data_IF_138548616258
#
_entry.id   IF_138548616258
#
_cell.length_a   1.000
_cell.length_b   1.000
_cell.length_c   1.000
_cell.angle_alpha   90.00
_cell.angle_beta   90.00
_cell.angle_gamma   90.00
#
_symmetry.space_group_name_H-M   'P 1'
#
loop_
_entity.id
_entity.type
_entity.pdbx_description
1 polymer ?
#
# COMPACT_ATOMS: atom_id res chain seq x y z
N UNK A 1 -19.73 0.24 -17.04
CA UNK A 1 -18.60 -0.08 -17.27
C UNK A 1 -17.40 -0.54 -16.52
N UNK A 2 -16.79 -2.27 -16.89
CA UNK A 2 -16.23 -2.82 -15.37
C UNK A 2 -15.10 -1.91 -14.92
N UNK A 3 -14.39 -2.40 -13.70
CA UNK A 3 -13.00 -1.80 -13.69
C UNK A 3 -12.28 -2.85 -13.54
N UNK A 4 -11.35 -2.63 -13.71
CA UNK A 4 -9.25 -3.57 -12.76
C UNK A 4 -9.29 -3.11 -12.08
N UNK A 5 -8.78 -3.36 -10.70
CA UNK A 5 -7.86 -2.65 -9.82
C UNK A 5 -6.33 -2.82 -9.96
N UNK A 6 -5.13 -2.21 -10.54
CA UNK A 6 -4.13 -2.92 -10.10
C UNK A 6 -3.35 -2.16 -9.57
N UNK A 7 -2.65 -3.25 -8.89
CA UNK A 7 -2.07 -2.50 -7.62
C UNK A 7 -0.63 -1.96 -8.12
N UNK A 8 -0.63 -1.06 -7.58
CA UNK A 8 0.91 -0.59 -7.38
C UNK A 8 1.79 -1.07 -6.28
N UNK A 9 2.57 -1.55 -6.36
CA UNK A 9 3.87 -1.76 -5.51
C UNK A 9 4.79 -1.51 -5.58
N UNK A 10 6.24 -2.65 -4.90
CA UNK A 10 7.18 -1.67 -4.47
C UNK A 10 8.38 -2.38 -6.04
N UNK A 11 9.56 -2.45 -5.76
CA UNK A 11 11.00 -2.74 -6.05
C UNK A 11 11.05 -3.19 -7.93
N UNK A 12 11.71 -4.23 -8.21
CA UNK A 12 11.62 -4.52 -9.82
C UNK A 12 9.91 -4.55 -10.19
N UNK A 13 8.69 -5.39 -9.75
CA UNK A 13 7.43 -4.76 -10.48
C UNK A 13 7.06 -3.75 -10.67
N UNK A 14 7.16 -2.88 -9.67
CA UNK A 14 6.88 -1.42 -9.80
C UNK A 14 7.34 -0.59 -10.69
N UNK A 15 8.49 -0.64 -11.17
CA UNK A 15 9.56 -0.35 -12.41
C UNK A 15 8.69 -0.97 -13.62
N UNK A 16 8.20 -2.53 -13.76
CA UNK A 16 7.78 -3.10 -14.61
C UNK A 16 6.34 -2.88 -14.92
N UNK A 17 5.00 -1.79 -13.67
CA UNK A 17 4.09 -1.74 -13.88
C UNK A 17 4.23 -0.19 -14.57
N UNK A 18 5.11 1.01 -14.60
CA UNK A 18 5.30 2.03 -15.31
C UNK A 18 5.61 1.88 -16.86
N UNK A 19 5.97 0.39 -17.31
CA UNK A 19 6.15 0.16 -18.67
C UNK A 19 4.79 -0.04 -19.16
N UNK A 20 4.09 -1.52 -18.12
CA UNK A 20 3.30 -2.17 -18.87
C UNK A 20 1.82 -1.77 -18.96
N UNK A 21 1.61 -0.74 -17.61
CA UNK A 21 0.01 -0.58 -17.34
C UNK A 21 -0.05 0.78 -18.30
N UNK A 22 0.40 1.36 -19.20
CA UNK A 22 0.12 2.23 -20.04
C UNK A 22 -0.56 1.50 -21.39
N UNK A 23 0.92 0.63 -21.51
CA UNK A 23 0.09 -0.42 -22.92
C UNK A 23 -1.87 -1.39 -22.47
N UNK A 24 -1.31 -2.10 -21.09
CA UNK A 24 -2.75 -2.90 -20.54
C UNK A 24 -3.37 -1.60 -21.56
N UNK A 25 -3.78 -0.62 -20.51
CA UNK A 25 -4.78 0.91 -20.60
C UNK A 25 -4.71 1.42 -21.93
N UNK A 26 -4.01 1.20 -22.79
CA UNK A 26 -4.20 1.66 -24.45
C UNK A 26 -5.32 0.60 -24.91
N UNK A 27 -4.60 -0.82 -25.06
CA UNK A 27 -5.31 -1.70 -25.60
C UNK A 27 -6.99 -1.83 -24.82
N UNK A 28 -7.15 -1.47 -23.38
CA UNK A 28 -8.60 -1.75 -23.36
C UNK A 28 -9.86 -0.36 -23.12
N UNK A 29 -9.14 0.49 -23.70
CA UNK A 29 -9.47 1.71 -24.15
C UNK A 29 -10.98 1.89 -24.59
N UNK A 30 -11.22 0.86 -25.52
CA UNK A 30 -12.70 0.95 -26.47
C UNK A 30 -13.13 -0.04 -25.66
N UNK A 31 -13.03 -0.76 -24.63
CA UNK A 31 -13.38 -1.91 -24.39
C UNK A 31 -14.41 -2.01 -23.38
N UNK A 32 -14.95 -0.83 -23.07
CA UNK A 32 -15.70 -0.72 -21.67
C UNK A 32 -14.99 -0.92 -20.41
N UNK A 33 -13.88 -1.91 -20.41
CA UNK A 33 -12.86 -1.56 -19.17
C UNK A 33 -12.38 -0.46 -19.11
N UNK A 34 -11.98 -0.36 -17.63
CA UNK A 34 -11.38 0.51 -16.73
C UNK A 34 -10.58 -0.23 -15.91
N UNK A 35 -8.89 0.84 -15.99
CA UNK A 35 -8.02 0.34 -14.99
C UNK A 35 -8.03 1.66 -14.50
N UNK A 36 -7.86 1.52 -12.49
CA UNK A 36 -7.70 2.10 -11.63
C UNK A 36 -6.61 1.74 -10.85
N UNK A 37 -5.53 2.33 -10.43
CA UNK A 37 -4.77 1.64 -9.64
C UNK A 37 -5.02 2.14 -7.79
N UNK A 38 -4.62 0.94 -7.09
CA UNK A 38 -4.43 1.21 -5.91
C UNK A 38 -3.00 1.10 -5.28
N UNK A 39 -2.54 1.86 -4.98
CA UNK A 39 -0.97 1.47 -4.39
C UNK A 39 -0.99 1.31 -2.88
N UNK A 40 -0.48 0.28 -2.72
CA UNK A 40 -0.30 -0.70 -2.00
C UNK A 40 1.47 -1.26 -1.51
N UNK A 41 2.11 -0.53 -1.93
CA UNK A 41 3.63 -0.54 -1.62
C UNK A 41 3.93 -0.16 0.14
N UNK A 42 5.02 -0.65 0.51
CA UNK A 42 5.52 -0.49 1.57
C UNK A 42 5.41 1.23 2.15
N UNK A 43 5.44 2.12 1.21
CA UNK A 43 5.56 3.57 1.21
C UNK A 43 3.88 4.52 1.46
N UNK A 44 2.97 3.68 0.53
CA UNK A 44 2.31 3.83 0.58
C UNK A 44 1.15 3.71 2.02
N UNK A 45 1.44 1.81 2.35
CA UNK A 45 1.03 1.48 3.76
C UNK A 45 1.55 2.56 5.01
N UNK A 46 2.84 2.49 4.81
CA UNK A 46 3.38 3.65 5.90
C UNK A 46 2.45 4.90 6.41
N UNK A 47 2.26 5.84 5.11
CA UNK A 47 1.66 7.05 5.54
C UNK A 47 0.08 6.85 5.22
N UNK A 48 -0.91 5.74 4.80
CA UNK A 48 -1.98 5.19 5.26
C UNK A 48 -2.04 5.04 6.35
N UNK A 49 -0.96 4.93 7.30
CA UNK A 49 -1.49 4.53 8.63
C UNK A 49 -0.90 5.48 9.34
N UNK A 50 -0.63 6.78 9.13
CA UNK A 50 -0.12 8.05 9.93
C UNK A 50 -0.48 8.96 9.24
N UNK A 51 -1.82 9.48 8.83
CA UNK A 51 -2.22 10.51 8.11
C UNK A 51 -2.49 12.15 9.26
N UNK A 52 -2.38 11.42 10.53
CA UNK A 52 -2.40 12.51 11.65
C UNK A 52 -1.12 13.68 11.77
N UNK A 53 -0.29 12.72 11.08
CA UNK A 53 1.71 13.09 11.34
C UNK A 53 1.62 13.94 10.00
N UNK A 54 0.48 13.82 8.75
CA UNK A 54 0.41 14.46 7.61
C UNK A 54 -0.24 15.83 7.15
N UNK A 55 0.49 16.66 6.75
CA UNK A 55 -0.21 17.30 6.22
C UNK A 55 -1.61 17.17 4.82
N UNK A 56 -2.79 17.81 4.73
CA UNK A 56 -3.48 17.35 4.20
C UNK A 56 -2.80 17.07 2.81
N UNK A 57 -2.41 17.80 1.97
CA UNK A 57 -1.57 17.28 0.91
C UNK A 57 -0.67 15.62 0.63
N UNK A 58 -0.03 15.78 2.32
CA UNK A 58 0.84 14.40 2.01
C UNK A 58 0.31 13.05 2.59
N UNK A 59 -1.09 13.14 3.24
CA UNK A 59 -1.98 12.38 3.11
C UNK A 59 -2.44 11.40 1.93
N UNK A 60 -2.28 10.27 2.07
CA UNK A 60 -3.17 9.10 1.54
C UNK A 60 -4.22 8.38 1.94
N UNK A 61 -4.98 8.14 1.02
CA UNK A 61 -5.97 7.06 1.32
C UNK A 61 -5.60 5.49 1.52
N UNK A 62 -6.15 4.64 2.03
CA UNK A 62 -5.72 3.47 2.88
C UNK A 62 -6.74 2.49 1.98
N UNK A 63 -5.64 2.34 0.71
CA UNK A 63 -6.17 1.53 -0.17
C UNK A 63 -6.40 -0.02 -0.08
N UNK A 64 -4.94 -0.41 1.07
CA UNK A 64 -5.32 -1.23 1.52
C UNK A 64 -6.76 -2.19 2.22
N UNK A 65 -7.02 -1.27 2.76
CA UNK A 65 -8.07 -1.10 3.92
C UNK A 65 -9.37 -1.00 2.14
N UNK A 66 -9.41 0.03 1.80
CA UNK A 66 -10.47 -0.24 0.66
C UNK A 66 -10.23 -1.28 -0.01
N UNK A 67 -9.17 -2.12 -0.52
CA UNK A 67 -9.50 -3.35 -1.17
C UNK A 67 -9.77 -4.50 -0.60
N UNK A 68 -9.54 -4.27 0.64
CA UNK A 68 -10.15 -5.68 1.59
C UNK A 68 -11.80 -5.23 1.76
N UNK A 69 -12.52 -3.93 1.76
CA UNK A 69 -13.79 -4.15 1.69
C UNK A 69 -14.31 -4.34 0.12
N UNK A 70 -13.32 -4.10 -0.74
CA UNK A 70 -14.19 -4.35 -2.26
C UNK A 70 -13.64 -6.09 -2.35
N UNK A 71 -12.76 -7.10 -1.56
CA UNK A 71 -12.97 -8.46 -1.60
C UNK A 71 -14.09 -9.19 -1.31
N UNK A 72 -14.80 -8.24 -0.75
CA UNK A 72 -16.37 -8.80 -0.28
C UNK A 72 -17.00 -8.37 -1.12
N UNK A 73 -17.32 -7.66 -2.13
CA UNK A 73 -18.06 -7.18 -3.90
C UNK A 73 -17.74 -8.42 -4.72
N UNK A 74 -18.81 -8.69 -5.68
CA UNK A 74 -19.12 -9.82 -6.64
C UNK A 74 -18.26 -8.77 -7.65
N UNK A 75 -18.40 -7.32 -7.74
CA UNK A 75 -17.64 -6.78 -8.70
C UNK A 75 -16.05 -6.58 -8.64
N UNK A 76 -15.29 -7.21 -7.67
CA UNK A 76 -14.18 -7.20 -7.15
C UNK A 76 -13.39 -7.68 -8.17
N UNK A 77 -12.52 -7.24 -8.62
CA UNK A 77 -11.56 -7.47 -10.25
C UNK A 77 -10.41 -7.21 -9.41
N UNK A 78 -9.40 -7.42 -8.84
CA UNK A 78 -8.12 -7.38 -8.70
C UNK A 78 -6.70 -7.65 -9.38
N UNK A 79 -5.86 -7.38 -10.45
CA UNK A 79 -4.85 -7.95 -10.24
C UNK A 79 -3.83 -7.42 -9.01
N UNK A 80 -2.91 -8.24 -8.58
CA UNK A 80 -2.08 -8.62 -7.75
C UNK A 80 -0.72 -8.67 -8.16
N UNK A 81 0.21 -7.47 -7.74
CA UNK A 81 1.44 -7.84 -8.15
C UNK A 81 2.18 -8.31 -6.58
N UNK A 82 3.14 -9.15 -6.81
CA UNK A 82 4.05 -9.02 -5.99
C UNK A 82 4.58 -8.00 -5.17
N UNK A 83 4.45 -7.57 -3.55
CA UNK A 83 4.61 -6.20 -2.78
C UNK A 83 5.83 -6.90 -1.96
N UNK A 84 6.47 -6.31 -1.17
CA UNK A 84 7.17 -6.06 0.11
C UNK A 84 6.43 -6.76 1.17
N UNK A 85 6.83 -7.72 1.92
CA UNK A 85 6.41 -8.35 3.30
C UNK A 85 7.52 -7.63 4.21
N UNK A 86 6.89 -6.51 4.77
CA UNK A 86 8.50 -5.68 5.26
C UNK A 86 8.85 -6.42 6.72
N UNK A 87 10.36 -6.52 6.61
CA UNK A 87 11.07 -6.88 7.18
C UNK A 87 11.53 -5.24 8.41
N UNK A 88 12.10 -6.07 9.96
CA UNK A 88 12.30 -4.58 10.70
C UNK A 88 13.19 -3.07 9.66
N UNK A 89 14.46 -3.89 9.09
CA UNK A 89 14.88 -2.92 8.66
C UNK A 89 14.79 -2.55 7.47
N UNK A 90 13.51 -3.02 5.98
CA UNK A 90 13.17 -2.53 5.32
C UNK A 90 12.39 -1.35 5.68
N UNK A 91 11.30 -1.42 6.84
CA UNK A 91 10.86 -0.81 7.70
C UNK A 91 11.26 0.49 8.10
N UNK A 92 12.36 0.48 8.74
CA UNK A 92 13.19 1.68 9.40
C UNK A 92 13.86 2.33 8.14
N UNK A 93 14.05 1.64 6.58
CA UNK A 93 14.48 2.00 5.40
C UNK A 93 13.61 2.98 4.90
N UNK A 94 12.39 2.71 4.96
CA UNK A 94 11.17 3.08 4.10
C UNK A 94 10.57 4.55 5.02
N UNK A 95 10.86 4.45 6.52
CA UNK A 95 10.96 5.81 7.40
C UNK A 95 11.69 6.73 7.12
N UNK A 96 12.89 6.28 6.70
CA UNK A 96 13.87 7.42 6.85
C UNK A 96 13.79 7.82 5.39
N UNK A 97 13.27 6.98 4.24
CA UNK A 97 13.10 7.70 2.74
C UNK A 97 12.09 8.75 3.03
N UNK A 98 11.10 8.21 3.69
CA UNK A 98 10.15 9.38 4.09
C UNK A 98 10.56 10.20 4.59
N UNK A 99 11.06 10.10 5.74
CA UNK A 99 11.62 11.35 6.43
C UNK A 99 12.72 12.59 5.95
N UNK A 100 13.44 12.06 5.12
CA UNK A 100 14.13 12.75 3.94
C UNK A 100 13.80 13.26 2.86
N UNK A 101 12.49 12.60 2.69
CA UNK A 101 11.31 13.68 1.45
C UNK A 101 10.40 14.76 2.30
N UNK A 102 10.44 14.78 3.34
CA UNK A 102 9.69 15.68 4.15
C UNK A 102 8.06 15.32 4.80
N UNK A 103 8.11 14.27 5.23
CA UNK A 103 7.11 13.52 5.46
C UNK A 103 7.49 13.46 7.21
N UNK A 104 6.72 13.86 8.34
CA UNK A 104 7.39 14.10 9.91
C UNK A 104 6.85 12.62 9.93
N UNK A 105 6.74 11.59 10.21
CA UNK A 105 6.61 10.26 10.77
C UNK A 105 7.55 9.95 11.60
N UNK A 106 7.09 9.42 12.48
CA UNK A 106 7.78 8.82 13.85
C UNK A 106 8.76 7.80 13.72
N UNK A 107 9.97 7.84 14.47
CA UNK A 107 11.07 6.68 14.25
C UNK A 107 10.06 5.07 15.01
N UNK A 108 10.07 4.22 14.38
CA UNK A 108 10.25 2.86 14.92
C UNK A 108 10.47 2.66 15.80
N UNK A 109 9.95 2.43 17.02
CA UNK A 109 10.57 2.31 18.59
C UNK A 109 10.75 0.42 18.55
N UNK A 110 11.56 0.10 18.55
CA UNK A 110 12.26 -1.53 18.98
C UNK A 110 11.62 -1.89 20.11
N UNK A 111 12.01 -0.98 21.08
CA UNK A 111 11.61 -1.01 22.79
C UNK A 111 11.01 0.14 23.27
N UNK A 112 9.78 -0.02 23.06
CA UNK A 112 8.64 1.59 23.50
C UNK A 112 8.60 1.56 24.93
N UNK A 113 9.37 3.00 25.33
CA UNK A 113 9.25 2.97 27.00
C UNK A 113 7.70 3.90 27.32
N UNK A 114 7.33 4.49 26.76
CA UNK A 114 5.94 4.99 26.62
C UNK A 114 4.56 4.63 26.13
N UNK A 115 3.28 5.20 26.44
CA UNK A 115 2.07 4.85 25.63
C UNK A 115 2.25 5.48 24.27
N UNK A 116 2.84 6.50 23.82
CA UNK A 116 3.24 6.91 22.94
C UNK A 116 3.70 6.10 21.51
N UNK A 117 4.87 5.58 22.40
CA UNK A 117 5.95 4.91 21.64
C UNK A 117 5.16 3.37 21.09
N UNK A 118 4.47 2.97 22.38
CA UNK A 118 3.49 1.80 22.09
C UNK A 118 2.57 2.04 20.97
N UNK A 119 1.99 3.04 20.92
CA UNK A 119 0.96 3.53 19.71
C UNK A 119 1.28 3.45 18.66
N UNK A 120 2.72 4.14 18.41
CA UNK A 120 3.54 4.28 17.13
C UNK A 120 3.99 2.74 16.56
N UNK A 121 4.42 2.03 17.51
CA UNK A 121 4.87 0.71 17.50
C UNK A 121 3.91 0.04 16.92
N UNK A 122 2.61 -0.03 17.21
CA UNK A 122 1.22 -0.88 17.26
C UNK A 122 0.99 -0.51 16.05
N UNK A 123 0.93 1.05 15.63
CA UNK A 123 0.38 1.40 13.78
C UNK A 123 1.16 0.79 12.85
N UNK A 124 2.70 0.61 13.09
CA UNK A 124 3.86 0.01 12.36
C UNK A 124 3.25 -1.28 12.06
N UNK A 125 2.79 -2.35 12.95
CA UNK A 125 2.86 -3.50 13.70
C UNK A 125 1.98 -4.37 12.10
N UNK A 126 1.00 -3.37 12.01
CA UNK A 126 -0.05 -3.59 10.90
C UNK A 126 0.73 -3.34 9.50
N UNK A 127 1.95 -2.46 9.07
CA UNK A 127 2.62 -2.93 8.22
C UNK A 127 3.63 -3.61 7.92
N UNK A 128 4.55 -4.60 8.75
CA UNK A 128 5.25 -5.25 9.18
C UNK A 128 4.57 -6.45 8.81
N UNK A 129 5.70 -7.42 8.13
CA UNK A 129 5.55 -8.66 7.28
C UNK A 129 4.48 -8.91 6.52
N UNK A 130 3.85 -9.98 6.63
CA UNK A 130 2.88 -10.00 5.38
C UNK A 130 1.34 -9.44 5.75
N UNK A 131 1.27 -8.26 5.34
CA UNK A 131 -0.27 -7.26 5.97
C UNK A 131 -0.46 -7.63 4.88
N UNK A 132 -0.43 -7.59 3.42
CA UNK A 132 -1.27 -7.41 2.68
C UNK A 132 -2.40 -8.41 1.98
N UNK A 133 -1.43 -10.10 2.00
CA UNK A 133 -1.94 -11.37 1.54
C UNK A 133 -3.48 -11.63 2.51
N UNK A 134 -3.58 -11.49 3.94
CA UNK A 134 -4.78 -11.71 5.02
C UNK A 134 -5.73 -11.10 4.35
N UNK A 135 -5.61 -9.58 3.83
CA UNK A 135 -6.61 -8.65 3.63
C UNK A 135 -7.49 -9.03 2.03
N UNK A 136 -6.52 -9.45 1.15
CA UNK A 136 -6.93 -9.64 -0.01
C UNK A 136 -7.35 -10.81 -0.59
N UNK A 137 -6.56 -12.18 0.21
CA UNK A 137 -7.50 -13.70 -0.19
C UNK A 137 -8.54 -14.14 0.85
N UNK A 138 -9.54 -13.22 0.34
CA UNK A 138 -11.17 -14.17 0.70
C UNK A 138 -11.41 -15.02 -0.32
N UNK A 139 -10.49 -16.18 -0.14
CA UNK A 139 -10.76 -16.98 -0.93
C UNK A 139 -9.35 -18.24 -1.12
N UNK A 140 -10.02 -19.38 -1.63
CA UNK A 140 -9.16 -20.36 -1.72
C UNK A 140 -7.89 -19.90 -3.00
N UNK A 141 -6.80 -20.59 -3.09
CA UNK A 141 -5.98 -20.73 -4.10
C UNK A 141 -6.72 -21.90 -5.15
#
# INVERSE_FOLDING_TARGET
MSKIIYTKIDEAPALATYSLLPIIQAFTSGSGIKLETRDISLAARILAAFPDQLTAEQQMPDHLAELGELTQSPEANIIKLPNISASVPQLQAAIRELQDQGYALPNFPEDPQNEEEVSVKNRYAKVLGSAVNPVLREGNS
#
